data_IF_261151695828
#
_entry.id   IF_261151695828
#
_cell.length_a   1.000
_cell.length_b   1.000
_cell.length_c   1.000
_cell.angle_alpha   90.00
_cell.angle_beta   90.00
_cell.angle_gamma   90.00
#
_symmetry.space_group_name_H-M   'P 1'
#
loop_
_entity.id
_entity.type
_entity.pdbx_description
1 polymer ?
#
# COMPACT_ATOMS: atom_id res chain seq x y z
N UNK A 1 15.17 19.51 -2.66
CA UNK A 1 15.34 18.55 -1.75
C UNK A 1 14.80 18.10 -0.70
N UNK A 2 14.58 19.38 0.15
CA UNK A 2 13.43 19.09 1.22
C UNK A 2 12.24 18.82 1.31
N UNK A 3 11.31 18.56 0.30
CA UNK A 3 10.45 17.40 0.51
C UNK A 3 10.64 15.99 0.18
N UNK A 4 11.89 15.47 -0.44
CA UNK A 4 12.33 14.07 -0.36
C UNK A 4 12.65 13.74 1.19
N UNK A 5 13.27 14.69 1.57
CA UNK A 5 13.30 14.47 3.30
C UNK A 5 12.40 14.08 4.33
N UNK A 6 11.23 14.51 4.01
CA UNK A 6 10.71 14.93 4.99
C UNK A 6 9.52 13.52 4.30
N UNK A 7 9.30 13.45 3.24
CA UNK A 7 8.52 12.05 3.14
C UNK A 7 8.87 10.63 3.02
N UNK A 8 10.47 10.71 2.97
CA UNK A 8 11.50 9.74 3.08
C UNK A 8 11.44 9.23 5.03
N UNK A 9 11.12 10.70 6.13
CA UNK A 9 10.90 10.51 7.22
C UNK A 9 9.84 10.02 7.65
N UNK A 10 8.70 10.20 6.98
CA UNK A 10 7.40 9.55 7.24
C UNK A 10 7.05 8.01 6.61
N UNK A 11 7.90 7.78 5.93
CA UNK A 11 7.72 6.22 5.44
C UNK A 11 8.40 5.56 6.27
N UNK A 12 9.60 6.03 6.93
CA UNK A 12 10.57 5.19 7.78
C UNK A 12 10.21 5.58 9.22
N UNK A 13 9.24 6.31 9.44
CA UNK A 13 8.20 6.08 11.02
C UNK A 13 7.23 4.95 11.16
N UNK A 14 6.90 4.81 9.37
CA UNK A 14 5.50 4.10 9.49
C UNK A 14 6.27 2.36 9.63
N UNK A 15 7.35 1.80 8.82
CA UNK A 15 7.90 1.08 9.04
C UNK A 15 8.50 0.59 10.39
N UNK A 16 8.95 1.57 10.90
CA UNK A 16 9.46 1.44 12.64
C UNK A 16 8.11 0.91 13.53
N UNK A 17 6.45 1.74 13.24
CA UNK A 17 5.68 0.96 14.13
C UNK A 17 5.61 0.00 13.82
N UNK A 18 5.48 -0.64 12.07
CA UNK A 18 5.45 -2.25 12.14
C UNK A 18 6.53 -2.77 12.89
N UNK A 19 7.62 -2.56 12.74
CA UNK A 19 8.65 -3.28 13.61
C UNK A 19 8.72 -3.28 14.94
N UNK A 20 8.06 -2.47 15.55
CA UNK A 20 7.57 -2.26 17.16
C UNK A 20 6.60 -3.13 16.88
N UNK A 21 5.47 -3.84 16.33
CA UNK A 21 4.43 -4.93 16.82
C UNK A 21 5.33 -6.25 16.08
N UNK A 22 6.62 -6.15 15.91
CA UNK A 22 7.14 -7.47 15.58
C UNK A 22 6.86 -7.85 14.54
N UNK A 23 6.66 -7.13 13.28
CA UNK A 23 6.85 -7.34 11.63
C UNK A 23 8.15 -6.95 11.27
N UNK A 24 8.44 -7.79 10.25
CA UNK A 24 9.82 -7.47 9.64
C UNK A 24 9.64 -6.49 8.60
N UNK A 25 11.05 -5.68 7.85
CA UNK A 25 10.89 -4.94 6.72
C UNK A 25 11.42 -5.63 5.41
N UNK A 26 9.92 -5.66 4.59
CA UNK A 26 10.47 -6.52 3.13
C UNK A 26 10.59 -5.45 2.11
N UNK A 27 11.80 -5.80 1.30
CA UNK A 27 12.11 -4.32 0.29
C UNK A 27 12.51 -5.45 -0.79
N UNK A 28 11.81 -4.85 -2.36
CA UNK A 28 12.20 -5.25 -3.77
C UNK A 28 12.08 -4.36 -4.84
N UNK A 29 12.28 -4.85 -5.58
CA UNK A 29 12.86 -3.85 -7.06
C UNK A 29 11.95 -2.45 -7.38
N UNK A 30 12.52 -1.53 -8.00
CA UNK A 30 11.44 -0.56 -8.41
C UNK A 30 10.90 -0.87 -9.54
N UNK A 31 11.47 -1.29 -10.36
CA UNK A 31 11.48 -2.07 -11.84
C UNK A 31 11.17 -3.45 -11.67
N UNK A 32 9.72 -3.60 -11.99
CA UNK A 32 9.24 -4.78 -11.78
C UNK A 32 9.10 -5.59 -12.61
N UNK A 33 8.57 -6.67 -12.90
CA UNK A 33 7.77 -7.61 -13.85
C UNK A 33 6.27 -7.25 -13.79
N UNK A 34 5.51 -6.93 -15.18
CA UNK A 34 4.10 -6.67 -14.87
C UNK A 34 3.67 -7.76 -14.38
N UNK A 35 4.10 -9.28 -14.40
CA UNK A 35 3.40 -10.38 -13.61
C UNK A 35 3.20 -9.61 -12.15
N UNK A 36 4.26 -9.61 -11.54
CA UNK A 36 3.91 -9.05 -9.89
C UNK A 36 3.54 -8.18 -9.81
N UNK A 37 3.75 -7.00 -10.40
CA UNK A 37 2.64 -5.78 -10.43
C UNK A 37 0.89 -5.88 -10.74
N UNK A 38 0.86 -6.94 -11.83
CA UNK A 38 -0.49 -7.21 -11.96
C UNK A 38 -1.57 -8.29 -11.60
N UNK A 39 -0.39 -9.57 -12.38
CA UNK A 39 -1.12 -10.81 -13.37
C UNK A 39 -1.07 -11.42 -11.52
N UNK A 40 -0.25 -11.38 -10.73
CA UNK A 40 0.18 -12.19 -9.71
C UNK A 40 -1.16 -11.22 -8.71
N UNK A 41 -1.67 -10.44 -8.61
CA UNK A 41 -2.44 -9.77 -7.85
C UNK A 41 -3.83 -9.68 -8.66
N UNK A 42 -4.09 -10.57 -9.33
CA UNK A 42 -5.51 -10.88 -10.18
C UNK A 42 -5.93 -9.67 -10.68
N UNK A 43 -5.11 -9.03 -11.19
CA UNK A 43 -5.56 -7.88 -12.42
C UNK A 43 -5.98 -8.30 -13.50
N UNK A 44 -7.28 -8.20 -14.24
CA UNK A 44 -7.43 -8.40 -15.38
C UNK A 44 -6.73 -7.75 -16.71
N UNK A 45 -6.63 -8.42 -17.80
CA UNK A 45 -5.74 -8.08 -18.90
C UNK A 45 -5.94 -6.92 -19.27
N UNK A 46 -7.55 -6.70 -19.53
CA UNK A 46 -7.77 -5.20 -19.69
C UNK A 46 -7.56 -4.00 -18.23
N UNK A 47 -7.51 -4.27 -17.60
CA UNK A 47 -7.81 -3.24 -16.19
C UNK A 47 -7.33 -2.25 -16.78
N UNK A 48 -7.53 -0.92 -16.42
CA UNK A 48 -7.33 0.33 -16.94
C UNK A 48 -6.23 0.66 -15.89
N UNK A 49 -5.55 0.16 -15.01
CA UNK A 49 -4.21 0.82 -14.33
C UNK A 49 -2.97 0.09 -15.08
N UNK A 50 -3.25 -0.98 -16.16
CA UNK A 50 -2.38 -1.38 -17.18
C UNK A 50 -2.13 -0.73 -18.12
N UNK A 51 -2.59 0.38 -17.87
CA UNK A 51 -2.42 1.08 -19.13
C UNK A 51 -1.56 2.45 -18.97
N UNK A 52 -1.00 3.08 -20.26
CA UNK A 52 -0.34 3.83 -20.44
C UNK A 52 0.05 5.03 -19.79
N UNK A 53 -1.31 5.20 -19.66
CA UNK A 53 -2.31 6.54 -18.92
C UNK A 53 -1.78 6.30 -17.44
N UNK A 54 -1.86 4.95 -16.64
CA UNK A 54 -1.44 4.61 -15.34
C UNK A 54 -0.23 4.36 -15.22
N UNK A 55 0.63 3.86 -15.68
CA UNK A 55 1.48 3.00 -15.53
C UNK A 55 2.80 3.43 -16.45
N UNK A 56 4.22 3.25 -15.90
CA UNK A 56 5.19 3.55 -16.80
C UNK A 56 5.86 2.22 -17.26
N UNK A 57 5.82 1.95 -18.49
CA UNK A 57 6.35 1.19 -18.95
C UNK A 57 7.70 0.90 -19.32
N UNK A 58 8.99 -0.04 -19.40
CA UNK A 58 10.38 0.47 -19.33
C UNK A 58 11.16 -0.78 -19.99
N UNK A 59 11.88 0.10 -20.65
CA UNK A 59 12.55 -0.82 -21.83
C UNK A 59 12.04 -0.59 -23.18
N UNK A 60 11.98 -1.84 -24.09
CA UNK A 60 11.90 -1.73 -25.25
C UNK A 60 10.29 -2.58 -25.50
N UNK A 61 9.71 -2.27 -26.14
CA UNK A 61 7.91 -2.50 -26.81
C UNK A 61 8.20 -3.97 -25.94
N UNK A 62 6.98 -4.31 -25.90
CA UNK A 62 7.13 -6.32 -25.04
C UNK A 62 7.69 -6.24 -24.43
N UNK A 63 9.03 -5.59 -23.46
CA UNK A 63 9.36 -6.13 -22.56
C UNK A 63 8.79 -6.32 -21.36
N UNK A 64 7.85 -6.19 -20.76
CA UNK A 64 6.54 -6.27 -20.15
C UNK A 64 7.48 -6.18 -18.45
N UNK A 65 8.13 -4.99 -18.57
CA UNK A 65 8.51 -4.33 -17.03
C UNK A 65 7.59 -2.87 -17.40
N UNK A 66 7.49 -2.89 -15.98
CA UNK A 66 7.06 -1.45 -15.48
C UNK A 66 7.64 -1.09 -14.71
N UNK A 67 7.85 0.37 -13.69
CA UNK A 67 8.12 1.03 -12.84
C UNK A 67 6.31 0.89 -11.86
N UNK A 68 7.26 -0.18 -10.68
CA UNK A 68 6.35 -0.46 -9.80
C UNK A 68 4.65 0.66 -9.14
N UNK A 69 3.65 0.40 -9.62
CA UNK A 69 3.06 1.36 -9.13
C UNK A 69 2.19 0.99 -7.94
N UNK A 70 2.71 -0.18 -7.02
CA UNK A 70 2.63 0.19 -5.73
C UNK A 70 3.90 -0.81 -5.32
N UNK A 71 3.75 -1.00 -3.58
CA UNK A 71 4.61 -1.68 -3.32
C UNK A 71 4.12 -3.49 -3.28
N UNK A 72 2.83 -3.91 -3.46
CA UNK A 72 2.29 -5.16 -3.23
C UNK A 72 3.00 -6.27 -4.23
N UNK A 73 4.00 -5.93 -5.00
CA UNK A 73 5.04 -6.91 -5.78
C UNK A 73 5.57 -7.71 -5.07
N UNK A 74 6.33 -6.91 -3.67
CA UNK A 74 6.83 -7.33 -2.78
C UNK A 74 6.48 -8.61 -1.37
N UNK A 75 4.98 -8.39 -1.62
CA UNK A 75 4.56 -9.12 -0.93
C UNK A 75 3.99 -10.50 -1.52
N UNK A 76 3.68 -10.35 -2.74
CA UNK A 76 3.69 -11.34 -3.64
C UNK A 76 5.45 -11.98 -3.65
N UNK A 77 6.06 -11.91 -3.66
CA UNK A 77 7.38 -12.28 -3.97
C UNK A 77 7.73 -12.85 -2.50
N UNK A 78 7.68 -11.83 -1.09
CA UNK A 78 7.78 -12.69 -0.09
C UNK A 78 6.73 -14.16 0.32
N UNK A 79 5.53 -13.83 0.15
CA UNK A 79 4.55 -15.30 -0.33
C UNK A 79 5.48 -16.38 -1.30
N UNK A 80 5.90 -16.39 -2.52
CA UNK A 80 6.79 -17.21 -2.64
C UNK A 80 8.04 -17.53 -1.89
N UNK A 81 8.62 -16.73 -1.55
CA UNK A 81 10.14 -17.28 -0.60
C UNK A 81 9.73 -17.81 0.81
N UNK A 82 8.96 -17.27 1.48
CA UNK A 82 8.83 -17.92 2.78
C UNK A 82 8.08 -19.19 3.51
N UNK A 83 7.69 -19.63 4.05
CA UNK A 83 7.02 -20.29 5.10
C UNK A 83 6.36 -19.06 5.63
N UNK A 84 4.96 -19.53 6.67
CA UNK A 84 4.07 -19.01 7.28
C UNK A 84 4.53 -19.30 8.64
N UNK A 85 4.57 -18.57 9.39
CA UNK A 85 3.63 -17.09 9.49
C UNK A 85 4.56 -16.16 9.06
N UNK A 86 3.89 -14.90 8.42
CA UNK A 86 4.28 -13.98 7.28
C UNK A 86 3.68 -12.61 7.79
N UNK A 87 4.41 -11.55 8.83
CA UNK A 87 4.43 -10.71 8.81
C UNK A 87 5.25 -9.83 8.43
N UNK A 88 5.09 -8.90 7.37
CA UNK A 88 5.69 -7.96 6.87
C UNK A 88 5.59 -6.20 6.26
N UNK A 89 6.16 -5.63 6.65
CA UNK A 89 5.86 -4.20 5.86
C UNK A 89 7.06 -4.05 4.86
N UNK A 90 6.12 -3.08 3.97
CA UNK A 90 6.72 -3.33 2.88
C UNK A 90 6.47 -1.88 2.13
N UNK A 91 7.81 -1.30 2.58
CA UNK A 91 7.87 0.36 2.24
C UNK A 91 8.54 1.03 0.64
N UNK A 92 8.29 1.85 0.35
CA UNK A 92 9.28 2.03 -0.90
C UNK A 92 8.71 2.77 -1.75
N UNK A 93 9.16 3.59 -2.81
CA UNK A 93 8.67 4.16 -3.93
C UNK A 93 8.12 4.01 -4.76
N UNK A 94 7.02 4.10 -5.39
CA UNK A 94 6.19 3.71 -6.13
C UNK A 94 6.05 5.17 -7.27
N UNK A 95 5.25 4.54 -8.58
CA UNK A 95 5.60 5.13 -9.44
C UNK A 95 4.34 5.11 -10.19
N UNK A 96 3.46 6.69 -10.30
CA UNK A 96 2.41 6.29 -11.49
C UNK A 96 2.21 8.06 -12.78
N UNK A 97 1.42 7.81 -13.03
CA UNK A 97 1.75 8.47 -14.53
C UNK A 97 0.78 10.05 -14.33
N UNK A 98 0.06 9.94 -12.78
CA UNK A 98 -0.44 10.91 -12.67
C UNK A 98 -0.07 12.36 -13.50
N UNK A 99 -0.37 13.27 -13.91
CA UNK A 99 -0.26 14.68 -13.50
C UNK A 99 0.07 15.49 -12.47
N UNK A 100 0.82 16.26 -12.98
CA UNK A 100 1.85 16.51 -11.19
C UNK A 100 1.20 17.93 -11.03
N UNK A 101 0.10 17.91 -10.15
CA UNK A 101 -0.66 18.87 -9.12
C UNK A 101 -0.96 18.76 -7.49
N UNK A 102 -1.25 19.46 -6.89
CA UNK A 102 -1.14 19.90 -5.24
C UNK A 102 -1.24 18.46 -4.39
N UNK A 103 -1.34 17.66 -5.40
CA UNK A 103 -2.24 16.58 -4.15
C UNK A 103 -1.50 14.72 -5.06
N UNK A 104 -0.86 15.44 -6.34
CA UNK A 104 -0.89 14.48 -7.28
C UNK A 104 0.53 14.38 -7.43
N UNK A 105 1.81 13.58 -7.34
CA UNK A 105 3.06 13.11 -7.74
C UNK A 105 3.37 12.32 -8.65
N UNK A 106 4.32 11.96 -9.40
CA UNK A 106 4.33 10.93 -10.17
C UNK A 106 5.46 9.53 -9.52
N UNK A 107 6.14 10.28 -8.35
CA UNK A 107 6.81 9.27 -7.55
C UNK A 107 6.96 9.78 -6.20
N UNK A 108 5.60 8.40 -5.37
CA UNK A 108 5.38 8.40 -4.05
C UNK A 108 6.14 7.54 -3.16
N UNK A 109 6.10 7.94 -1.83
CA UNK A 109 6.32 6.99 -1.27
C UNK A 109 5.11 5.84 -0.36
N UNK A 110 5.03 4.64 -0.77
CA UNK A 110 3.93 3.65 -0.35
C UNK A 110 4.40 3.21 0.92
N UNK A 111 3.23 2.79 1.91
CA UNK A 111 3.93 1.51 2.75
C UNK A 111 2.84 0.32 2.90
N UNK A 112 3.13 -0.95 2.91
CA UNK A 112 1.97 -1.69 2.75
C UNK A 112 2.09 -2.62 3.51
N UNK A 113 1.53 -3.26 4.38
CA UNK A 113 1.47 -4.66 5.26
C UNK A 113 0.55 -5.57 5.00
N UNK A 114 1.65 -6.91 5.31
CA UNK A 114 1.22 -8.01 4.70
C UNK A 114 1.12 -9.04 6.01
N UNK A 115 0.23 -9.64 6.58
CA UNK A 115 0.11 -11.10 7.00
C UNK A 115 -0.78 -11.80 6.73
N UNK A 116 0.22 -13.50 7.31
CA UNK A 116 -0.62 -14.41 6.62
C UNK A 116 -0.34 -15.16 7.86
N UNK A 117 -1.05 -15.83 8.44
CA UNK A 117 -1.27 -16.54 9.54
C UNK A 117 -2.35 -17.47 10.07
N UNK A 118 -2.43 -18.53 11.08
CA UNK A 118 -3.91 -18.89 11.05
C UNK A 118 -4.58 -18.40 11.95
N UNK A 119 -5.92 -18.02 11.87
CA UNK A 119 -7.18 -17.66 12.27
C UNK A 119 -6.90 -16.42 12.00
N UNK A 120 -6.33 -15.44 11.45
CA UNK A 120 -6.70 -14.07 11.04
C UNK A 120 -7.87 -13.86 10.28
N UNK A 121 -8.01 -12.80 11.01
CA UNK A 121 -9.42 -12.02 10.54
C UNK A 121 -9.38 -10.52 10.16
N UNK A 122 -10.76 -10.18 9.40
CA UNK A 122 -10.84 -8.93 9.45
C UNK A 122 -11.05 -7.73 10.83
N UNK A 123 -11.34 -8.48 11.68
CA UNK A 123 -10.96 -7.70 13.38
C UNK A 123 -9.93 -7.81 13.66
N UNK A 124 -8.97 -8.80 12.91
CA UNK A 124 -7.45 -8.41 13.50
C UNK A 124 -6.66 -7.17 12.66
N UNK A 125 -7.30 -6.77 11.54
CA UNK A 125 -6.98 -6.32 10.42
C UNK A 125 -7.39 -4.46 10.91
N UNK A 126 -8.66 -4.37 11.32
CA UNK A 126 -9.37 -3.37 11.87
C UNK A 126 -8.39 -2.94 12.87
N UNK A 127 -8.36 -4.06 13.70
CA UNK A 127 -7.08 -3.37 14.97
C UNK A 127 -5.65 -3.12 15.08
N UNK A 128 -5.15 -4.11 14.20
CA UNK A 128 -3.59 -3.14 13.05
C UNK A 128 -3.73 -1.78 12.89
N UNK A 129 -5.20 -1.42 11.87
CA UNK A 129 -4.41 0.20 11.22
C UNK A 129 -5.48 0.83 12.48
N UNK A 130 -6.71 0.88 13.21
CA UNK A 130 -6.29 1.27 14.44
C UNK A 130 -5.38 1.61 15.27
N UNK A 131 -4.37 0.79 15.46
CA UNK A 131 -3.41 1.17 16.18
C UNK A 131 -1.93 1.99 15.61
N UNK A 132 -2.19 1.44 14.06
CA UNK A 132 -1.15 2.11 13.23
C UNK A 132 -2.05 3.90 13.49
N UNK A 133 -3.41 4.12 12.86
CA UNK A 133 -3.83 5.54 13.29
C UNK A 133 -3.24 5.98 14.33
N UNK A 134 -3.67 5.53 15.44
CA UNK A 134 -3.39 6.33 16.95
C UNK A 134 -1.86 6.30 17.18
N UNK A 135 -0.95 5.69 16.45
CA UNK A 135 0.48 6.06 16.89
C UNK A 135 0.82 6.84 16.02
N UNK A 136 0.03 6.91 14.57
CA UNK A 136 0.67 8.30 13.78
C UNK A 136 0.20 9.54 14.02
N UNK A 137 -1.33 9.57 14.49
CA UNK A 137 -1.77 10.68 14.35
C UNK A 137 -2.37 10.87 15.96
N UNK A 138 -2.16 10.27 16.55
CA UNK A 138 -2.52 10.55 18.18
C UNK A 138 -3.60 9.65 18.58
N UNK A 139 -3.52 9.49 19.80
CA UNK A 139 -4.36 8.41 20.91
C UNK A 139 -6.05 8.63 20.62
N UNK A 140 -6.59 9.74 20.30
CA UNK A 140 -7.70 10.28 19.98
C UNK A 140 -8.50 9.97 18.79
N UNK A 141 -7.55 9.48 17.85
CA UNK A 141 -7.62 9.56 15.94
C UNK A 141 -8.70 8.56 16.18
N UNK A 142 -9.86 8.72 15.19
CA UNK A 142 -10.65 7.91 14.88
C UNK A 142 -10.61 7.55 13.50
N UNK A 143 -10.51 5.96 13.54
CA UNK A 143 -11.00 5.30 11.95
C UNK A 143 -12.44 4.32 11.89
N UNK A 144 -12.57 4.89 10.65
CA UNK A 144 -13.60 3.77 9.90
C UNK A 144 -13.57 2.87 8.53
N UNK A 145 -14.01 1.96 8.87
CA UNK A 145 -13.64 1.00 7.28
C UNK A 145 -15.06 1.35 6.31
N UNK A 146 -14.56 1.36 5.26
CA UNK A 146 -15.89 1.55 3.74
C UNK A 146 -15.58 0.11 3.39
N UNK A 147 -16.81 -0.30 2.47
CA UNK A 147 -16.25 -1.28 1.84
C UNK A 147 -15.62 -1.18 0.22
N UNK A 148 -14.93 -1.26 -0.21
CA UNK A 148 -14.94 -1.21 -1.83
C UNK A 148 -14.40 -2.23 -2.17
N UNK A 149 -13.62 -2.64 -3.43
CA UNK A 149 -13.24 -3.24 -4.31
C UNK A 149 -12.16 -3.06 -4.75
N UNK A 150 -11.09 -4.22 -4.16
CA UNK A 150 -9.62 -4.35 -5.11
C UNK A 150 -9.63 -6.02 -5.87
N UNK A 151 -8.81 -5.79 -6.94
CA UNK A 151 -8.99 -7.40 -6.85
C UNK A 151 -7.96 -8.43 -6.48
N UNK A 152 -7.44 -7.92 -5.62
CA UNK A 152 -6.51 -9.12 -4.91
C UNK A 152 -6.80 -9.20 -3.26
N UNK A 153 -7.95 -8.69 -3.35
CA UNK A 153 -8.56 -9.04 -1.90
C UNK A 153 -9.87 -9.12 -1.44
N UNK A 154 -10.66 -9.92 -0.80
CA UNK A 154 -11.84 -10.33 -0.95
C UNK A 154 -12.25 -10.72 0.96
N UNK A 155 -13.16 -10.04 1.93
CA UNK A 155 -13.90 -9.10 1.48
C UNK A 155 -12.22 -7.69 1.49
N UNK A 156 -12.93 -6.77 0.42
CA UNK A 156 -12.05 -5.39 0.39
C UNK A 156 -12.44 -4.82 0.72
N UNK A 157 -12.31 -3.49 1.57
CA UNK A 157 -12.35 -2.62 1.79
C UNK A 157 -11.37 -1.15 2.15
N UNK A 158 -11.87 0.38 2.33
CA UNK A 158 -11.32 1.27 2.54
C UNK A 158 -11.04 1.77 4.24
N UNK A 159 -10.06 2.55 4.25
CA UNK A 159 -9.66 2.81 5.59
C UNK A 159 -9.67 4.28 5.97
N UNK A 160 -10.84 5.26 7.00
CA UNK A 160 -10.85 6.67 6.19
C UNK A 160 -10.58 7.16 7.91
N UNK A 161 -9.46 8.05 8.32
CA UNK A 161 -8.96 8.77 9.13
C UNK A 161 -9.58 9.99 9.34
N UNK A 162 -9.96 10.21 10.66
CA UNK A 162 -11.01 11.35 11.19
C UNK A 162 -10.05 12.67 11.34
N UNK A 163 -10.04 13.47 11.06
CA UNK A 163 -9.24 14.96 11.22
C UNK A 163 -10.04 16.16 11.99
N UNK A 164 -10.08 16.39 12.95
CA UNK A 164 -10.52 17.45 13.29
C UNK A 164 -10.31 18.72 12.91
N UNK A 165 -9.38 18.98 12.36
CA UNK A 165 -8.44 20.17 11.63
C UNK A 165 -8.52 20.80 10.53
N UNK A 166 -8.77 19.75 9.70
CA UNK A 166 -8.62 19.60 8.12
C UNK A 166 -9.07 21.20 7.43
N UNK A 167 -8.21 21.69 6.60
CA UNK A 167 -8.56 23.01 5.67
C UNK A 167 -9.69 22.53 5.35
N UNK A 168 -10.96 22.95 5.46
CA UNK A 168 -11.95 23.34 4.77
C UNK A 168 -12.82 22.95 6.07
N UNK A 169 -12.41 22.50 6.91
CA UNK A 169 -13.55 22.15 8.00
C UNK A 169 -13.04 20.28 8.75
N UNK A 170 -13.87 20.43 9.78
CA UNK A 170 -13.34 18.62 10.20
C UNK A 170 -13.92 17.68 9.19
N UNK A 171 -13.08 16.69 9.13
CA UNK A 171 -13.87 15.21 8.21
C UNK A 171 -13.20 14.22 8.36
N UNK A 172 -13.44 12.93 7.30
CA UNK A 172 -12.68 11.92 7.21
C UNK A 172 -11.80 12.34 6.17
N UNK A 173 -10.52 11.56 5.93
CA UNK A 173 -9.91 11.39 4.56
C UNK A 173 -9.33 9.99 4.78
N UNK A 174 -9.63 9.70 3.05
CA UNK A 174 -9.39 8.10 2.70
C UNK A 174 -7.54 8.17 3.42
N UNK A 175 -7.41 6.79 4.20
CA UNK A 175 -6.25 6.80 4.07
C UNK A 175 -5.50 5.40 3.59
N UNK A 176 -6.19 4.61 3.20
CA UNK A 176 -5.69 3.64 2.32
C UNK A 176 -6.96 2.10 1.92
N UNK A 177 -6.42 1.44 0.74
CA UNK A 177 -7.10 0.25 0.90
C UNK A 177 -6.44 -0.80 1.89
N UNK A 178 -7.66 -1.66 2.21
CA UNK A 178 -7.34 -2.98 3.20
C UNK A 178 -8.37 -3.86 2.77
N UNK A 179 -8.15 -5.06 3.14
CA UNK A 179 -8.90 -6.69 2.83
C UNK A 179 -8.20 -7.48 3.55
N UNK A 180 -9.34 -8.72 3.15
CA UNK A 180 -8.17 -9.93 3.85
C UNK A 180 -7.45 -10.39 2.15
N UNK A 181 -6.32 -11.32 1.99
CA UNK A 181 -5.76 -11.25 0.49
C UNK A 181 -6.57 -12.47 0.14
N UNK A 182 -7.51 -12.56 -1.29
CA UNK A 182 -7.91 -13.33 -1.92
C UNK A 182 -7.39 -14.64 -2.35
N UNK A 183 -7.99 -15.87 -2.42
CA UNK A 183 -7.43 -16.84 -2.52
C UNK A 183 -6.56 -17.53 -3.97
#
# INVERSE_FOLDING_TARGET
PLYSSAASDVYKRQADIFVGMGWEVAEGPEVEAEYFNFDALNFIPDHPARTLQDTFYVGEEGSRQVMRTHTSPVQVRTMLERDLPIYIACPGRVFRTDELDATHTPVFHQVEGLAVDKGLTMAHLRGTLDHLAKVLFGPETKTRIRTNYFPFTEPSAEVDVWFPNKKGGAGWIEWGGCGMVNP
#
